data_IF_560713799136
#
_entry.id   IF_560713799136
#
_cell.length_a   1.000
_cell.length_b   1.000
_cell.length_c   1.000
_cell.angle_alpha   90.00
_cell.angle_beta   90.00
_cell.angle_gamma   90.00
#
_symmetry.space_group_name_H-M   'P 1'
#
loop_
_entity.id
_entity.type
_entity.pdbx_description
1 polymer ?
#
# COMPACT_ATOMS: atom_id res chain seq x y z
N UNK A 1 25.91 -3.83 10.63
CA UNK A 1 24.93 -2.50 10.51
C UNK A 1 23.18 -2.97 10.12
N UNK A 2 22.33 -2.39 10.76
CA UNK A 2 21.09 -2.86 10.50
C UNK A 2 20.67 -3.81 9.50
N UNK A 3 20.03 -4.80 9.18
CA UNK A 3 19.50 -5.07 7.59
C UNK A 3 20.38 -5.75 7.11
N UNK A 4 21.87 -6.41 7.40
CA UNK A 4 22.63 -7.23 6.66
C UNK A 4 22.63 -8.44 7.43
N UNK A 5 22.94 -9.47 6.37
CA UNK A 5 23.03 -10.64 6.24
C UNK A 5 23.57 -11.50 7.35
N UNK A 6 23.04 -12.27 8.24
CA UNK A 6 23.80 -12.44 9.17
C UNK A 6 24.82 -13.41 9.03
N UNK A 7 26.45 -13.55 9.31
CA UNK A 7 27.22 -14.54 8.77
C UNK A 7 26.94 -16.15 9.30
N UNK A 8 27.67 -17.17 8.55
CA UNK A 8 27.56 -18.44 9.21
C UNK A 8 27.73 -18.79 10.12
N UNK A 9 27.06 -19.54 11.63
CA UNK A 9 27.67 -19.67 12.53
C UNK A 9 27.54 -18.30 13.47
N UNK A 10 26.98 -17.35 13.26
CA UNK A 10 26.53 -16.60 14.12
C UNK A 10 25.12 -16.14 14.75
N UNK A 11 24.73 -16.65 16.12
CA UNK A 11 23.82 -16.77 16.60
C UNK A 11 22.96 -15.53 17.65
N UNK A 12 23.87 -14.46 17.49
CA UNK A 12 23.96 -13.27 18.13
C UNK A 12 24.29 -11.42 17.92
N UNK A 13 23.42 -11.16 17.95
CA UNK A 13 24.23 -9.24 17.77
C UNK A 13 24.02 -8.72 18.66
N UNK A 14 25.01 -7.72 19.07
CA UNK A 14 24.92 -6.82 19.70
C UNK A 14 24.67 -5.83 19.59
N UNK A 15 24.42 -4.69 20.28
CA UNK A 15 24.00 -3.28 19.54
C UNK A 15 25.74 -2.53 20.10
N UNK A 16 26.25 -1.94 18.74
CA UNK A 16 27.37 -1.24 19.10
C UNK A 16 27.14 0.05 20.42
N UNK A 17 26.39 0.04 20.83
CA UNK A 17 25.90 1.00 22.24
C UNK A 17 26.00 0.72 23.15
N UNK A 18 25.90 -1.11 23.39
CA UNK A 18 25.83 -1.39 24.27
C UNK A 18 27.69 -2.30 24.46
N UNK A 19 28.61 -1.48 23.97
CA UNK A 19 29.99 -2.46 23.65
C UNK A 19 30.98 -1.08 24.09
N UNK A 20 32.00 -1.30 24.47
CA UNK A 20 33.45 -0.51 24.77
C UNK A 20 33.98 -1.07 23.73
N UNK A 21 34.64 -0.10 23.07
CA UNK A 21 35.82 -0.01 22.05
C UNK A 21 36.91 -0.15 23.09
N UNK A 22 37.98 -0.93 22.49
CA UNK A 22 39.27 -0.55 23.40
C UNK A 22 40.67 -1.18 22.54
N UNK A 23 41.80 -1.38 22.66
CA UNK A 23 43.00 -1.16 21.92
C UNK A 23 42.91 -2.49 21.58
N UNK A 24 42.73 -3.26 22.16
CA UNK A 24 42.59 -5.25 22.26
C UNK A 24 41.54 -5.76 21.83
N UNK A 25 40.10 -5.11 21.29
CA UNK A 25 39.29 -5.33 20.51
C UNK A 25 37.85 -4.66 21.61
N UNK A 26 36.94 -5.17 21.34
CA UNK A 26 35.45 -5.14 21.85
C UNK A 26 35.03 -6.17 22.91
N UNK A 27 34.69 -5.18 24.10
CA UNK A 27 34.51 -5.51 25.64
C UNK A 27 32.77 -5.41 25.26
N UNK A 28 32.56 -6.46 25.87
CA UNK A 28 31.07 -6.87 26.38
C UNK A 28 30.63 -6.05 27.82
N UNK A 29 29.93 -5.33 28.16
CA UNK A 29 30.02 -5.26 29.78
C UNK A 29 28.94 -6.37 30.27
N UNK A 30 27.94 -6.33 29.62
CA UNK A 30 27.19 -7.47 29.84
C UNK A 30 26.39 -8.24 29.09
N UNK A 31 25.93 -9.60 30.05
CA UNK A 31 25.73 -10.86 29.07
C UNK A 31 24.64 -10.53 27.96
N UNK A 32 24.79 -11.39 26.55
CA UNK A 32 23.78 -11.05 25.65
C UNK A 32 23.35 -12.62 25.66
N UNK A 33 21.57 -12.18 25.00
CA UNK A 33 20.43 -12.93 24.95
C UNK A 33 20.65 -13.61 23.71
N UNK A 34 20.66 -15.39 23.45
CA UNK A 34 20.71 -16.25 22.54
C UNK A 34 19.83 -15.61 21.84
N UNK A 35 20.23 -15.36 20.25
CA UNK A 35 19.19 -14.48 19.27
C UNK A 35 18.80 -13.38 19.29
N UNK A 36 19.07 -12.44 20.53
CA UNK A 36 18.74 -10.79 20.34
C UNK A 36 19.23 -10.17 19.17
N UNK A 37 18.83 -9.31 18.84
CA UNK A 37 18.50 -8.68 17.75
C UNK A 37 18.97 -9.15 16.19
N UNK A 38 18.64 -10.46 15.99
CA UNK A 38 18.60 -11.42 14.79
C UNK A 38 16.73 -11.65 14.59
N UNK A 39 16.42 -10.77 12.80
CA UNK A 39 15.40 -11.04 12.50
C UNK A 39 15.86 -12.10 11.86
N UNK A 40 14.95 -13.48 11.76
CA UNK A 40 14.10 -14.42 11.20
C UNK A 40 13.74 -14.28 10.07
N UNK A 41 14.66 -15.41 8.97
CA UNK A 41 13.66 -16.11 7.72
C UNK A 41 12.00 -16.24 8.04
N UNK A 42 11.63 -15.19 7.24
CA UNK A 42 10.10 -15.65 7.48
C UNK A 42 9.56 -14.88 8.84
N UNK A 43 9.80 -14.13 10.12
CA UNK A 43 9.43 -13.80 10.76
C UNK A 43 8.06 -12.63 10.64
N UNK A 44 7.90 -11.96 9.55
CA UNK A 44 6.65 -11.09 9.14
C UNK A 44 5.73 -11.35 8.50
N UNK A 45 6.27 -12.20 7.29
CA UNK A 45 5.35 -12.86 6.72
C UNK A 45 6.34 -14.29 5.89
N UNK A 46 5.22 -15.85 6.53
CA UNK A 46 6.32 -16.60 5.76
C UNK A 46 5.55 -16.91 4.28
N UNK A 47 6.45 -18.32 3.85
CA UNK A 47 6.23 -18.35 2.62
C UNK A 47 5.31 -19.02 2.31
N UNK A 48 4.13 -19.13 1.61
CA UNK A 48 2.51 -19.31 0.94
C UNK A 48 1.36 -18.66 2.20
N UNK A 49 2.07 -17.69 2.89
CA UNK A 49 0.84 -17.08 3.40
C UNK A 49 -0.10 -16.06 2.60
N UNK A 50 -1.14 -16.06 3.05
CA UNK A 50 -1.99 -14.83 2.34
C UNK A 50 -1.81 -13.66 2.92
N UNK A 51 -0.53 -12.94 2.17
CA UNK A 51 -0.67 -11.73 2.54
C UNK A 51 -1.91 -10.58 2.06
N UNK A 52 -2.58 -11.11 1.55
CA UNK A 52 -3.83 -9.63 0.96
C UNK A 52 -4.73 -10.54 0.49
N UNK A 53 -5.97 -10.82 0.94
CA UNK A 53 -6.92 -11.64 0.53
C UNK A 53 -7.68 -10.73 -0.77
N UNK A 54 -8.60 -11.30 -1.46
CA UNK A 54 -9.43 -11.52 -2.62
C UNK A 54 -10.66 -10.18 -2.39
N UNK A 55 -10.67 -9.03 -3.10
CA UNK A 55 -11.12 -8.38 -2.92
C UNK A 55 -10.36 -7.40 -2.07
N UNK A 56 -9.44 -7.11 -1.15
CA UNK A 56 -8.66 -5.84 -0.62
C UNK A 56 -8.59 -4.86 -1.28
N UNK A 57 -9.19 -3.44 -1.29
CA UNK A 57 -9.02 -2.32 -2.00
C UNK A 57 -7.52 -2.00 -1.89
N UNK A 58 -6.87 -1.77 -3.20
CA UNK A 58 -5.42 -1.39 -3.47
C UNK A 58 -4.82 0.11 -2.80
N UNK A 59 -4.24 0.06 -2.20
CA UNK A 59 -3.83 1.96 -1.75
C UNK A 59 -2.15 1.70 -1.68
N UNK A 60 -1.86 3.01 -1.40
CA UNK A 60 -0.38 3.61 -1.10
C UNK A 60 0.13 2.23 -0.18
N UNK A 61 -1.38 2.12 0.94
CA UNK A 61 -0.24 0.59 1.80
C UNK A 61 -0.19 -0.61 1.27
N UNK A 62 -0.72 -1.23 0.30
CA UNK A 62 -0.97 -2.30 -0.21
C UNK A 62 0.17 -2.43 -1.45
N UNK A 63 0.54 -1.51 -1.92
CA UNK A 63 1.29 -1.89 -3.17
C UNK A 63 2.57 -1.88 -2.75
N UNK A 64 3.06 -1.24 -2.01
CA UNK A 64 4.66 -1.18 -1.48
C UNK A 64 4.87 -2.75 -1.07
N UNK A 65 3.95 -3.77 0.10
CA UNK A 65 4.20 -4.48 0.47
C UNK A 65 3.78 -5.72 -0.76
N UNK A 66 3.16 -5.60 -1.91
CA UNK A 66 3.21 -6.74 -2.78
C UNK A 66 4.43 -6.46 -3.55
N UNK A 67 5.14 -5.27 -3.69
CA UNK A 67 6.23 -4.77 -4.57
C UNK A 67 7.89 -5.27 -3.50
N UNK A 68 7.50 -5.46 -2.37
CA UNK A 68 8.80 -6.05 -1.86
C UNK A 68 8.52 -7.50 -1.51
N UNK A 69 7.41 -7.88 -2.01
CA UNK A 69 7.65 -9.62 -2.28
C UNK A 69 8.00 -9.97 -3.79
N UNK A 70 8.76 -8.88 -4.22
CA UNK A 70 9.13 -9.33 -5.95
C UNK A 70 7.89 -9.25 -6.84
N UNK A 71 6.57 -9.34 -6.60
CA UNK A 71 5.41 -9.11 -7.24
C UNK A 71 5.27 -8.14 -8.25
N UNK A 72 5.38 -8.10 -9.80
CA UNK A 72 5.40 -7.04 -10.70
C UNK A 72 4.02 -7.15 -11.09
N UNK A 73 2.97 -8.04 -10.90
CA UNK A 73 1.63 -7.91 -11.49
C UNK A 73 0.58 -8.53 -11.15
N UNK A 74 -0.11 -8.02 -10.58
CA UNK A 74 -1.00 -8.97 -10.01
C UNK A 74 -2.78 -8.85 -10.60
N UNK A 75 -3.49 -9.94 -10.16
CA UNK A 75 -4.81 -9.79 -11.14
C UNK A 75 -5.48 -8.83 -10.40
N UNK A 76 -6.69 -8.36 -10.83
CA UNK A 76 -7.56 -7.29 -10.29
C UNK A 76 -9.24 -7.31 -10.69
N UNK A 77 -10.30 -6.81 -10.38
CA UNK A 77 -11.22 -6.48 -11.09
C UNK A 77 -11.23 -5.92 -11.76
N UNK A 78 -11.90 -5.63 -13.18
CA UNK A 78 -11.90 -4.94 -14.10
C UNK A 78 -12.95 -3.74 -13.65
N UNK A 79 -12.46 -2.23 -13.82
CA UNK A 79 -13.73 -1.37 -13.65
C UNK A 79 -15.16 -1.51 -13.88
N UNK A 80 -15.88 -0.69 -12.84
CA UNK A 80 -17.27 -0.75 -13.75
C UNK A 80 -17.46 0.00 -14.81
N UNK A 81 -18.55 -0.18 -15.27
CA UNK A 81 -18.93 0.45 -16.76
C UNK A 81 -20.38 1.20 -16.14
N UNK A 82 -20.42 2.24 -15.90
CA UNK A 82 -21.98 2.53 -16.01
C UNK A 82 -22.26 3.83 -17.06
N UNK A 83 -23.51 3.79 -17.26
CA UNK A 83 -24.26 4.34 -18.14
C UNK A 83 -24.64 5.80 -17.75
N UNK A 84 -24.97 6.69 -17.92
CA UNK A 84 -25.91 7.93 -17.56
C UNK A 84 -26.50 8.55 -18.33
N UNK A 85 -27.68 8.80 -18.24
CA UNK A 85 -28.31 9.87 -19.03
C UNK A 85 -29.26 10.62 -18.34
N UNK A 86 -29.51 11.77 -18.92
CA UNK A 86 -31.04 12.37 -18.54
C UNK A 86 -31.54 13.01 -19.71
N UNK A 87 -33.29 13.09 -18.96
CA UNK A 87 -34.40 12.92 -19.90
C UNK A 87 -35.26 14.12 -19.49
N UNK A 88 -35.72 15.06 -20.50
CA UNK A 88 -36.78 16.23 -19.78
C UNK A 88 -36.62 17.03 -20.83
N UNK A 89 -37.58 17.84 -21.58
CA UNK A 89 -37.54 18.48 -21.97
C UNK A 89 -37.33 20.08 -21.62
N UNK A 90 -37.31 20.46 -20.09
CA UNK A 90 -36.79 21.11 -19.28
C UNK A 90 -35.15 21.65 -19.16
N UNK A 91 -34.54 20.42 -19.59
CA UNK A 91 -33.10 20.04 -19.55
C UNK A 91 -32.37 20.90 -20.46
N UNK A 92 -31.79 21.42 -20.04
CA UNK A 92 -30.83 21.92 -21.32
C UNK A 92 -29.18 21.70 -21.25
N UNK A 93 -27.94 21.35 -22.22
CA UNK A 93 -26.85 20.87 -21.49
C UNK A 93 -25.98 22.08 -21.02
N UNK A 94 -25.13 22.22 -20.14
CA UNK A 94 -24.13 23.02 -19.74
C UNK A 94 -23.19 23.68 -20.90
N UNK A 95 -23.39 24.95 -21.01
CA UNK A 95 -22.18 25.78 -21.64
C UNK A 95 -23.32 25.99 -23.11
N UNK A 96 -24.89 26.07 -22.66
CA UNK A 96 -25.44 26.30 -24.29
C UNK A 96 -26.81 27.61 -23.57
N UNK A 97 -27.02 28.32 -24.36
CA UNK A 97 -28.03 29.35 -23.54
C UNK A 97 -29.14 28.32 -23.38
N UNK A 98 -29.68 29.02 -22.51
CA UNK A 98 -31.29 28.53 -21.92
C UNK A 98 -32.14 29.32 -22.55
N UNK A 99 -33.33 28.64 -23.05
CA UNK A 99 -34.44 28.95 -23.57
C UNK A 99 -35.68 29.41 -22.36
N UNK A 100 -36.75 30.14 -22.68
CA UNK A 100 -37.58 29.92 -21.25
C UNK A 100 -38.11 28.66 -20.91
N UNK A 101 -38.26 28.36 -20.03
CA UNK A 101 -38.76 27.02 -19.27
C UNK A 101 -37.67 26.51 -19.01
N UNK A 102 -36.40 26.54 -19.36
CA UNK A 102 -34.94 25.22 -19.69
C UNK A 102 -33.94 25.74 -18.15
N UNK A 103 -34.05 24.55 -17.32
CA UNK A 103 -32.96 24.72 -16.69
C UNK A 103 -31.51 24.04 -17.21
N UNK A 104 -30.22 23.74 -16.75
CA UNK A 104 -29.59 22.88 -16.67
C UNK A 104 -29.17 21.71 -16.18
N UNK A 105 -28.94 20.45 -16.97
CA UNK A 105 -28.68 19.21 -16.17
C UNK A 105 -27.37 19.33 -15.36
N UNK A 106 -27.86 19.51 -14.27
CA UNK A 106 -26.54 19.44 -13.36
C UNK A 106 -26.56 17.59 -12.54
N UNK A 107 -27.76 17.17 -12.55
CA UNK A 107 -27.52 15.90 -11.66
C UNK A 107 -26.48 14.47 -13.14
N UNK A 108 -26.71 14.74 -14.03
CA UNK A 108 -25.72 14.07 -14.89
C UNK A 108 -24.62 14.01 -14.83
N UNK A 109 -24.24 15.43 -14.54
CA UNK A 109 -23.05 16.31 -14.32
C UNK A 109 -22.42 15.63 -12.81
N UNK A 110 -22.95 16.02 -12.02
CA UNK A 110 -22.99 15.24 -10.78
C UNK A 110 -22.66 14.19 -10.79
N UNK A 111 -23.48 13.25 -10.87
CA UNK A 111 -23.46 11.74 -10.75
C UNK A 111 -21.97 11.10 -11.46
N UNK A 112 -21.70 11.75 -12.54
CA UNK A 112 -20.73 11.43 -13.53
C UNK A 112 -19.16 11.40 -12.62
N UNK A 113 -19.27 12.79 -12.15
CA UNK A 113 -17.93 13.33 -11.12
C UNK A 113 -18.27 12.06 -10.37
N UNK A 114 -19.04 11.45 -9.70
CA UNK A 114 -19.17 11.00 -8.53
C UNK A 114 -18.55 9.01 -8.37
N UNK A 115 -18.96 9.38 -9.95
CA UNK A 115 -18.73 7.79 -10.79
C UNK A 115 -16.78 8.03 -11.19
N UNK A 116 -16.63 9.46 -11.21
CA UNK A 116 -15.30 9.24 -11.93
C UNK A 116 -14.28 8.80 -10.15
N UNK A 117 -14.65 9.70 -9.48
CA UNK A 117 -13.87 9.77 -8.05
C UNK A 117 -13.72 8.80 -7.11
N UNK A 118 -15.30 7.66 -7.90
CA UNK A 118 -14.73 6.31 -7.43
C UNK A 118 -14.52 4.77 -7.97
N UNK A 119 -14.36 5.53 -8.85
CA UNK A 119 -13.68 4.88 -10.25
C UNK A 119 -12.40 4.42 -10.10
N UNK A 120 -11.96 3.81 -8.98
CA UNK A 120 -10.31 3.29 -8.74
C UNK A 120 -9.72 2.51 -10.00
#
# INVERSE_FOLDING_TARGET
MTGAMIPAGVDTVIMQEETQVTDNGILFPHPAKLGQNIRRIGEDIKQNDIVLAAGTKLSTAQLPLIASLGIANINVYRKLKVAVFSTGDELQTIGQPLKAGQIYDTNRFAVRLMLEKIRL
#
